data_IF_265124523529
#
_entry.id   IF_265124523529
#
_cell.length_a   1.000
_cell.length_b   1.000
_cell.length_c   1.000
_cell.angle_alpha   90.00
_cell.angle_beta   90.00
_cell.angle_gamma   90.00
#
_symmetry.space_group_name_H-M   'P 1'
#
loop_
_entity.id
_entity.type
_entity.pdbx_description
1 polymer ?
#
# COMPACT_ATOMS: atom_id res chain seq x y z
N UNK A 1 -3.63 -18.97 9.48
CA UNK A 1 -3.17 -17.86 8.41
C UNK A 1 -4.40 -18.55 7.30
N UNK A 2 -4.12 -19.04 6.64
CA UNK A 2 -4.43 -20.17 5.10
C UNK A 2 -6.34 -19.81 5.13
N UNK A 3 -6.80 -20.45 5.93
CA UNK A 3 -8.45 -20.25 6.16
C UNK A 3 -8.58 -18.81 6.41
N UNK A 4 -7.84 -17.93 7.64
CA UNK A 4 -8.35 -16.02 7.50
C UNK A 4 -8.10 -15.76 5.99
N UNK A 5 -7.02 -16.00 4.80
CA UNK A 5 -7.05 -15.59 3.88
C UNK A 5 -8.21 -16.05 2.17
N UNK A 6 -8.24 -17.87 3.01
CA UNK A 6 -9.51 -18.45 2.01
C UNK A 6 -10.74 -17.18 2.42
N UNK A 7 -11.41 -17.36 3.27
CA UNK A 7 -12.53 -16.60 3.72
C UNK A 7 -12.29 -14.56 3.25
N UNK A 8 -10.90 -13.92 4.06
CA UNK A 8 -10.90 -12.74 2.74
C UNK A 8 -10.63 -12.32 1.42
N UNK A 9 -9.98 -13.36 0.18
CA UNK A 9 -9.99 -12.98 -0.35
C UNK A 9 -10.24 -14.41 -1.39
N UNK A 10 -11.30 -14.19 -1.68
CA UNK A 10 -12.12 -15.32 -2.79
C UNK A 10 -10.92 -15.53 -4.10
N UNK A 11 -10.49 -14.32 -4.97
CA UNK A 11 -9.98 -14.52 -5.52
C UNK A 11 -8.43 -15.43 -5.57
N UNK A 12 -8.42 -16.52 -6.31
CA UNK A 12 -7.04 -16.92 -6.29
C UNK A 12 -5.74 -16.06 -6.55
N UNK A 13 -6.00 -15.30 -7.02
CA UNK A 13 -4.56 -14.31 -7.46
C UNK A 13 -4.43 -13.45 -6.17
N UNK A 14 -5.36 -12.71 -5.67
CA UNK A 14 -4.88 -11.82 -4.50
C UNK A 14 -5.10 -12.64 -3.11
N UNK A 15 -5.33 -13.97 -3.60
CA UNK A 15 -4.78 -14.63 -2.29
C UNK A 15 -3.59 -15.12 -1.97
N UNK A 16 -3.31 -16.03 -3.11
CA UNK A 16 -2.37 -16.40 -3.53
C UNK A 16 -0.75 -15.33 -3.15
N UNK A 17 -0.85 -13.80 -4.11
CA UNK A 17 -0.35 -12.83 -3.59
C UNK A 17 0.00 -12.65 -2.06
N UNK A 18 -1.10 -12.18 -1.45
CA UNK A 18 -1.11 -12.14 0.33
C UNK A 18 -0.26 -12.59 0.88
N UNK A 19 -1.29 -14.36 0.39
CA UNK A 19 0.03 -15.43 1.11
C UNK A 19 1.76 -15.75 1.37
N UNK A 20 1.87 -15.39 -0.30
CA UNK A 20 3.35 -14.94 -0.51
C UNK A 20 4.30 -13.75 0.16
N UNK A 21 3.48 -12.95 0.26
CA UNK A 21 3.86 -11.40 1.16
C UNK A 21 3.91 -11.20 2.32
N UNK A 22 3.07 -12.38 3.05
CA UNK A 22 3.21 -12.49 4.41
C UNK A 22 3.97 -13.36 4.95
N UNK A 23 4.00 -14.44 4.17
CA UNK A 23 4.77 -16.24 4.41
C UNK A 23 6.47 -15.78 4.38
N UNK A 24 6.21 -14.58 3.26
CA UNK A 24 8.50 -14.30 3.00
C UNK A 24 8.39 -12.95 4.04
N UNK A 25 7.70 -12.49 5.06
CA UNK A 25 8.14 -11.36 5.75
C UNK A 25 7.47 -11.44 7.35
N UNK A 26 6.57 -12.11 7.36
CA UNK A 26 6.20 -12.35 8.92
C UNK A 26 7.11 -13.29 9.73
N UNK A 27 7.29 -14.45 8.86
CA UNK A 27 7.66 -15.35 9.71
C UNK A 27 9.57 -15.18 10.11
N UNK A 28 9.63 -14.25 9.25
CA UNK A 28 11.34 -13.34 9.78
C UNK A 28 11.38 -13.58 11.12
N UNK A 29 12.49 -13.76 11.35
CA UNK A 29 12.65 -13.53 13.44
C UNK A 29 12.99 -12.07 13.35
N UNK A 30 13.81 -11.68 12.34
CA UNK A 30 14.33 -10.51 12.57
C UNK A 30 13.27 -9.29 11.90
N UNK A 31 12.07 -9.86 11.41
CA UNK A 31 10.42 -8.86 11.18
C UNK A 31 10.17 -8.03 12.64
N UNK A 32 10.43 -6.87 13.34
CA UNK A 32 9.77 -6.43 13.90
C UNK A 32 8.87 -5.18 13.64
N UNK A 33 8.45 -5.40 12.39
CA UNK A 33 6.93 -4.63 11.86
C UNK A 33 5.56 -5.25 12.39
N UNK A 34 4.69 -4.66 12.81
CA UNK A 34 3.94 -4.51 13.06
C UNK A 34 2.37 -4.53 12.02
N UNK A 35 2.58 -4.12 10.71
CA UNK A 35 1.62 -4.49 9.58
C UNK A 35 0.75 -5.36 9.53
N UNK A 36 1.72 -6.54 9.23
CA UNK A 36 1.28 -7.96 9.00
C UNK A 36 0.28 -8.43 10.19
N UNK A 37 0.56 -7.86 11.27
CA UNK A 37 0.09 -8.56 12.56
C UNK A 37 -1.20 -8.02 12.40
N UNK A 38 -1.17 -6.59 12.49
CA UNK A 38 -2.39 -6.01 12.49
C UNK A 38 -3.67 -5.83 11.37
N UNK A 39 -2.82 -6.48 9.89
CA UNK A 39 -3.81 -6.90 8.76
C UNK A 39 -4.54 -8.15 8.96
N UNK A 40 -3.30 -9.60 9.54
CA UNK A 40 -4.44 -10.46 9.94
C UNK A 40 -5.31 -10.45 10.69
N UNK A 41 -5.12 -9.58 12.25
CA UNK A 41 -6.12 -9.55 12.96
C UNK A 41 -7.59 -8.69 12.67
N UNK A 42 -6.86 -7.82 11.62
CA UNK A 42 -8.28 -7.33 11.03
C UNK A 42 -9.25 -8.33 10.18
N UNK A 43 -8.42 -9.19 9.39
CA UNK A 43 -9.56 -9.94 8.47
C UNK A 43 -9.50 -11.33 9.11
N UNK A 44 -9.24 -11.52 10.23
CA UNK A 44 -9.51 -12.52 11.16
C UNK A 44 -10.98 -12.30 11.91
N UNK A 45 -10.81 -10.61 12.16
CA UNK A 45 -12.04 -9.98 13.01
C UNK A 45 -13.52 -9.71 11.53
N UNK A 46 -13.23 -9.94 10.53
CA UNK A 46 -13.89 -9.11 9.38
C UNK A 46 -13.95 -7.62 9.85
N UNK A 47 -12.85 -7.22 9.99
CA UNK A 47 -12.59 -6.34 9.99
C UNK A 47 -12.39 -5.11 8.51
N UNK A 48 -13.28 -4.14 8.30
CA UNK A 48 -13.53 -2.85 7.24
C UNK A 48 -12.88 -1.63 7.66
N UNK A 49 -12.33 -1.17 6.64
CA UNK A 49 -11.94 0.04 6.98
C UNK A 49 -12.95 1.16 5.71
N UNK A 50 -12.99 2.59 5.89
CA UNK A 50 -13.76 3.71 5.37
C UNK A 50 -12.87 3.84 4.47
N UNK A 51 -13.10 4.28 3.18
CA UNK A 51 -11.95 4.97 2.18
C UNK A 51 -12.72 6.04 1.82
N UNK A 52 -12.31 7.30 2.07
CA UNK A 52 -12.77 8.26 2.09
C UNK A 52 -12.47 8.74 0.14
N UNK A 53 -14.25 9.32 -0.42
CA UNK A 53 -13.77 9.41 -1.94
C UNK A 53 -13.03 10.18 -2.49
N UNK A 54 -12.59 11.15 -1.44
CA UNK A 54 -11.46 12.64 -1.89
C UNK A 54 -10.90 12.23 -0.38
N UNK A 55 -9.18 13.25 -0.97
CA UNK A 55 -8.24 13.20 -0.09
C UNK A 55 -8.67 13.93 1.45
N UNK A 56 -8.32 13.76 2.39
CA UNK A 56 -8.94 14.28 3.13
C UNK A 56 -8.05 15.07 4.12
N UNK A 57 -6.27 14.72 3.88
CA UNK A 57 -5.19 15.24 4.44
C UNK A 57 -4.35 15.69 3.41
N UNK A 58 -3.54 16.32 3.92
CA UNK A 58 -2.10 16.84 3.14
C UNK A 58 -1.21 16.47 4.28
N UNK A 59 0.09 16.10 3.90
CA UNK A 59 1.26 16.32 4.34
C UNK A 59 1.95 15.02 5.43
N UNK A 60 0.64 14.04 4.89
CA UNK A 60 1.03 12.66 5.53
C UNK A 60 2.57 12.14 5.28
N UNK A 61 3.60 12.19 6.27
CA UNK A 61 5.01 11.30 5.31
C UNK A 61 6.12 12.33 5.23
N UNK A 62 6.04 13.95 4.98
CA UNK A 62 6.64 14.93 4.55
C UNK A 62 7.62 15.12 5.77
N UNK A 63 7.33 14.95 6.89
CA UNK A 63 8.28 14.77 7.61
C UNK A 63 8.64 13.82 8.16
N UNK A 64 9.99 13.24 9.02
CA UNK A 64 10.39 12.14 9.78
C UNK A 64 11.69 11.54 9.22
N UNK A 65 12.07 10.00 10.04
CA UNK A 65 13.32 9.71 9.82
C UNK A 65 13.31 8.81 8.21
N UNK A 66 12.24 8.62 7.72
CA UNK A 66 11.74 8.21 6.49
C UNK A 66 12.14 8.74 5.45
N UNK A 67 11.49 10.44 5.57
CA UNK A 67 11.38 11.42 4.34
C UNK A 67 12.70 11.44 3.61
N UNK A 68 12.31 11.31 2.27
CA UNK A 68 13.60 11.08 1.61
C UNK A 68 13.95 12.43 0.68
N UNK A 69 13.02 13.59 1.15
CA UNK A 69 12.88 14.98 0.28
C UNK A 69 11.96 14.51 -0.72
N UNK A 70 11.96 13.55 -1.26
CA UNK A 70 11.65 13.16 -2.54
C UNK A 70 9.87 13.29 -2.44
N UNK A 71 9.59 14.56 -3.09
CA UNK A 71 7.77 14.29 -3.36
C UNK A 71 7.25 13.80 -4.34
N UNK A 72 6.81 12.97 -4.00
CA UNK A 72 5.75 12.12 -4.90
C UNK A 72 4.75 12.88 -5.59
N UNK A 73 3.59 12.31 -6.56
CA UNK A 73 3.01 13.39 -7.30
C UNK A 73 1.56 13.17 -6.10
N UNK A 74 1.47 11.73 -5.53
CA UNK A 74 0.45 12.16 -4.06
C UNK A 74 0.31 13.21 -3.15
N UNK A 75 1.52 13.40 -3.05
CA UNK A 75 1.80 14.63 -1.88
C UNK A 75 1.01 15.82 -2.86
N UNK A 76 0.20 15.93 -3.37
CA UNK A 76 0.09 17.26 -4.74
C UNK A 76 -1.75 17.04 -4.07
N UNK A 77 -1.93 16.11 -4.22
CA UNK A 77 -3.58 15.85 -4.27
C UNK A 77 -4.03 16.88 -3.16
N UNK A 78 -4.96 17.39 -3.94
CA UNK A 78 -5.78 18.43 -3.46
C UNK A 78 -6.27 17.90 -2.05
N UNK A 79 -6.99 18.67 -1.02
CA UNK A 79 -7.49 18.63 0.32
C UNK A 79 -8.76 18.64 -0.20
N UNK A 80 -9.83 18.13 -0.10
CA UNK A 80 -11.00 18.02 0.16
C UNK A 80 -11.55 18.69 1.15
N UNK A 81 -11.08 20.67 1.86
CA UNK A 81 -11.30 20.96 3.13
C UNK A 81 -12.68 20.99 3.40
N UNK A 82 -13.91 20.98 3.17
CA UNK A 82 -15.21 20.95 3.28
C UNK A 82 -16.35 19.84 3.07
N UNK A 83 -15.29 18.22 3.28
CA UNK A 83 -15.45 17.10 3.23
C UNK A 83 -16.86 16.63 4.03
N UNK A 84 -17.85 16.47 3.77
CA UNK A 84 -19.27 16.28 4.77
C UNK A 84 -19.83 14.96 4.34
N UNK A 85 -20.08 13.96 5.05
CA UNK A 85 -20.21 12.66 5.28
C UNK A 85 -22.18 13.37 4.80
N UNK A 86 -22.68 13.04 4.05
CA UNK A 86 -24.28 13.78 4.32
C UNK A 86 -24.98 12.12 4.02
N UNK A 87 -24.38 10.92 3.74
CA UNK A 87 -25.40 9.66 4.09
C UNK A 87 -24.37 8.69 4.71
N UNK A 88 -24.81 8.45 5.89
CA UNK A 88 -24.27 7.13 6.17
C UNK A 88 -24.99 5.52 5.41
N UNK A 89 -24.08 4.50 5.49
CA UNK A 89 -24.59 3.59 4.66
C UNK A 89 -25.32 2.58 5.39
N UNK A 90 -26.56 2.69 5.03
CA UNK A 90 -27.74 1.56 5.45
C UNK A 90 -27.13 0.29 6.06
N UNK A 91 -25.69 -0.55 5.53
CA UNK A 91 -25.09 -2.06 6.08
C UNK A 91 -23.92 -1.40 6.17
N UNK A 92 -23.20 -2.38 6.71
CA UNK A 92 -21.72 -1.90 6.95
C UNK A 92 -21.32 -3.50 6.35
N UNK A 93 -21.10 -3.52 5.37
CA UNK A 93 -20.85 -4.35 4.58
C UNK A 93 -19.18 -3.91 3.53
N UNK A 94 -18.74 -5.56 3.15
CA UNK A 94 -17.74 -4.98 2.19
C UNK A 94 -17.95 -4.97 0.78
N UNK A 95 -17.53 -3.97 0.43
CA UNK A 95 -17.05 -4.10 -1.36
C UNK A 95 -16.17 -4.62 -2.04
N UNK A 96 -16.76 -5.93 -2.18
CA UNK A 96 -16.12 -6.64 -2.79
C UNK A 96 -15.80 -6.27 -4.22
N UNK A 97 -16.13 -5.07 -4.92
CA UNK A 97 -15.97 -4.66 -6.30
C UNK A 97 -15.10 -3.84 -5.88
N UNK A 98 -14.28 -2.73 -5.04
CA UNK A 98 -13.79 -2.03 -4.89
C UNK A 98 -12.60 -2.75 -4.59
N UNK A 99 -12.04 -3.30 -3.74
CA UNK A 99 -11.54 -4.55 -3.11
C UNK A 99 -10.74 -4.72 -4.70
N UNK A 100 -11.46 -5.75 -5.30
CA UNK A 100 -11.06 -5.88 -6.23
C UNK A 100 -10.23 -5.14 -7.38
N UNK A 101 -11.25 -4.47 -7.30
CA UNK A 101 -10.36 -2.85 -8.56
C UNK A 101 -8.68 -2.37 -7.77
N UNK A 102 -8.71 -2.09 -6.55
CA UNK A 102 -7.78 -1.98 -5.82
C UNK A 102 -6.37 -2.69 -5.57
N UNK A 103 -7.45 -3.71 -5.92
CA UNK A 103 -6.01 -4.91 -5.82
C UNK A 103 -5.60 -4.72 -7.44
N UNK A 104 -6.32 -5.13 -8.37
CA UNK A 104 -5.84 -4.99 -9.60
C UNK A 104 -5.10 -3.62 -10.19
N UNK A 105 -5.54 -2.42 -9.80
CA UNK A 105 -4.98 -1.22 -9.93
C UNK A 105 -3.71 -0.93 -8.97
N UNK A 106 -3.48 -1.32 -7.87
CA UNK A 106 -2.48 -0.45 -7.06
C UNK A 106 -1.56 -1.67 -6.57
N UNK A 107 -2.34 -2.84 -5.99
CA UNK A 107 -1.48 -4.02 -5.70
C UNK A 107 -0.51 -4.87 -6.58
N UNK A 108 -1.08 -4.78 -7.36
CA UNK A 108 -0.73 -5.72 -8.76
C UNK A 108 0.10 -5.14 -9.55
N UNK A 109 0.09 -3.71 -9.84
CA UNK A 109 1.16 -3.04 -10.71
C UNK A 109 2.13 -2.42 -9.91
N UNK A 110 2.04 -2.06 -8.58
CA UNK A 110 2.92 -2.02 -7.75
C UNK A 110 4.19 -3.60 -7.63
N UNK A 111 3.54 -4.74 -7.28
CA UNK A 111 4.10 -5.70 -7.47
C UNK A 111 5.36 -5.95 -8.47
N UNK A 112 4.35 -5.75 -9.85
CA UNK A 112 5.46 -7.01 -11.07
C UNK A 112 5.84 -5.56 -11.57
N UNK A 113 5.93 -4.45 -11.11
CA UNK A 113 7.17 -3.59 -11.80
C UNK A 113 8.13 -4.39 -12.35
N UNK A 114 8.47 -4.23 -13.58
CA UNK A 114 9.63 -4.93 -14.47
C UNK A 114 10.97 -4.84 -13.48
N UNK A 115 11.52 -5.99 -13.31
CA UNK A 115 13.24 -6.08 -13.16
C UNK A 115 14.04 -4.84 -13.60
N UNK A 116 13.84 -4.48 -15.43
CA UNK A 116 14.29 -3.57 -16.01
C UNK A 116 13.81 -2.27 -15.23
N UNK A 117 12.93 -1.75 -14.99
CA UNK A 117 12.89 -0.83 -14.43
C UNK A 117 13.84 -0.83 -13.14
N UNK A 118 13.73 -1.81 -12.01
CA UNK A 118 13.87 -1.72 -11.17
C UNK A 118 15.61 -1.68 -11.57
N UNK A 119 16.38 -2.24 -12.28
CA UNK A 119 17.88 -2.17 -12.87
C UNK A 119 18.01 -0.11 -13.12
N UNK A 120 17.26 -0.05 -13.73
CA UNK A 120 17.27 1.54 -14.43
C UNK A 120 17.35 2.58 -13.48
N UNK A 121 15.93 2.24 -12.59
CA UNK A 121 16.30 3.27 -11.29
C UNK A 121 17.43 3.18 -10.64
N UNK A 122 17.67 1.96 -10.12
CA UNK A 122 18.85 1.83 -9.50
C UNK A 122 20.12 2.53 -9.77
N UNK A 123 20.47 2.20 -11.20
CA UNK A 123 21.36 3.21 -11.97
C UNK A 123 21.09 4.82 -11.72
N UNK A 124 20.14 5.15 -12.05
CA UNK A 124 19.81 6.39 -12.08
C UNK A 124 20.31 7.10 -11.20
N UNK A 125 19.91 6.67 -10.12
CA UNK A 125 19.94 6.63 -8.65
C UNK A 125 21.23 6.78 -8.48
N UNK A 126 22.38 5.90 -9.14
CA UNK A 126 23.77 5.97 -8.56
C UNK A 126 25.35 7.07 -9.25
N UNK A 127 24.21 7.31 -10.67
CA UNK A 127 24.84 7.94 -11.34
C UNK A 127 23.99 9.83 -11.17
N UNK A 128 22.65 9.91 -10.44
CA UNK A 128 23.00 11.13 -10.25
C UNK A 128 23.41 11.67 -8.83
N UNK A 129 23.84 10.69 -7.77
CA UNK A 129 24.83 10.46 -6.75
C UNK A 129 26.07 11.12 -6.99
N UNK A 130 27.06 10.70 -8.47
CA UNK A 130 28.26 10.34 -8.98
C UNK A 130 28.48 11.72 -9.30
N UNK A 131 27.31 13.05 -9.77
CA UNK A 131 26.69 14.04 -10.37
C UNK A 131 27.03 15.02 -9.11
N UNK A 132 25.80 14.62 -8.22
CA UNK A 132 26.04 15.40 -7.04
C UNK A 132 26.99 15.75 -6.34
N UNK A 133 27.83 14.72 -6.69
CA UNK A 133 29.17 14.54 -5.55
C UNK A 133 30.27 15.30 -6.27
N UNK A 134 30.29 15.89 -7.72
CA UNK A 134 31.30 16.34 -8.30
C UNK A 134 32.11 15.48 -8.74
N UNK A 135 31.76 14.28 -9.47
CA UNK A 135 32.70 13.25 -9.93
C UNK A 135 32.69 13.32 -11.20
N UNK A 136 32.19 14.55 -12.17
CA UNK A 136 31.96 14.42 -13.50
C UNK A 136 31.38 15.93 -13.53
#
# INVERSE_FOLDING_TARGET
>A
MEMILLKRFPDKNEREFFYNEISSNFNKAEYAGWDYQAALTLWKNEGLSIIPSKNLVSNIGLQGTHFSGERRPFFKLQVAENFIITKHPSRIERNSNYDTFHFKNHWIKAYRRPLIKRIINHLRKRINRLMDNGLF
#
